data_IF_778530025676
#
_entry.id   IF_778530025676
#
_cell.length_a   1.000
_cell.length_b   1.000
_cell.length_c   1.000
_cell.angle_alpha   90.00
_cell.angle_beta   90.00
_cell.angle_gamma   90.00
#
_symmetry.space_group_name_H-M   'P 1'
#
loop_
_entity.id
_entity.type
_entity.pdbx_description
1 polymer ?
#
# COMPACT_ATOMS: atom_id res chain seq x y z
N UNK A 1 -41.95 -21.69 -8.57
CA UNK A 1 -42.04 -20.47 -8.88
C UNK A 1 -40.88 -19.29 -7.84
N UNK A 2 -40.81 -19.96 -6.37
CA UNK A 2 -39.64 -19.23 -5.81
C UNK A 2 -38.46 -19.17 -6.06
N UNK A 3 -37.96 -20.10 -6.29
CA UNK A 3 -36.47 -20.29 -7.01
C UNK A 3 -36.24 -19.45 -7.87
N UNK A 4 -36.90 -19.70 -8.98
CA UNK A 4 -36.49 -18.89 -10.39
C UNK A 4 -36.36 -17.09 -9.44
N UNK A 5 -37.12 -16.60 -8.92
CA UNK A 5 -36.99 -15.21 -7.90
C UNK A 5 -35.62 -15.42 -7.60
N UNK A 6 -34.92 -16.03 -6.94
CA UNK A 6 -33.61 -15.62 -6.36
C UNK A 6 -32.87 -15.49 -6.96
N UNK A 7 -32.83 -16.97 -8.56
CA UNK A 7 -31.80 -16.84 -9.24
C UNK A 7 -31.54 -15.92 -10.17
N UNK A 8 -32.98 -14.76 -10.42
CA UNK A 8 -33.11 -13.69 -11.45
C UNK A 8 -32.50 -12.59 -10.52
N UNK A 9 -32.50 -12.33 -9.31
CA UNK A 9 -32.06 -11.46 -8.26
C UNK A 9 -30.54 -11.60 -8.30
N UNK A 10 -29.79 -12.65 -7.69
CA UNK A 10 -28.35 -13.36 -7.76
C UNK A 10 -27.89 -12.57 -8.96
N UNK A 11 -28.53 -12.97 -10.18
CA UNK A 11 -27.86 -12.87 -11.72
C UNK A 11 -27.94 -11.30 -11.77
N UNK A 12 -29.18 -10.65 -11.30
CA UNK A 12 -29.29 -9.00 -11.52
C UNK A 12 -27.97 -8.36 -10.55
N UNK A 13 -27.96 -8.69 -9.58
CA UNK A 13 -27.09 -8.36 -8.31
C UNK A 13 -25.89 -8.12 -9.18
N UNK A 14 -25.23 -9.63 -9.68
CA UNK A 14 -23.79 -10.11 -10.18
C UNK A 14 -23.78 -8.86 -11.62
N UNK A 15 -24.76 -8.80 -12.55
CA UNK A 15 -24.72 -7.65 -13.50
C UNK A 15 -24.50 -6.24 -13.13
N UNK A 16 -25.46 -5.98 -11.62
CA UNK A 16 -24.94 -4.69 -11.36
C UNK A 16 -23.44 -4.24 -11.03
N UNK A 17 -22.84 -5.38 -10.16
CA UNK A 17 -21.27 -5.56 -9.38
C UNK A 17 -20.52 -5.51 -10.60
N UNK A 18 -20.70 -6.62 -11.51
CA UNK A 18 -19.83 -6.66 -13.16
C UNK A 18 -19.55 -5.21 -13.57
N UNK A 19 -20.59 -4.14 -13.39
CA UNK A 19 -21.03 -2.80 -14.02
C UNK A 19 -20.09 -1.78 -13.36
N UNK A 20 -19.79 -2.06 -11.89
CA UNK A 20 -19.07 -0.99 -10.77
C UNK A 20 -17.67 -0.58 -11.19
N UNK A 21 -17.61 0.60 -10.99
CA UNK A 21 -16.91 1.31 -11.31
C UNK A 21 -15.28 0.70 -10.39
N UNK A 22 -14.02 0.67 -10.93
CA UNK A 22 -13.48 -0.32 -10.25
C UNK A 22 -12.15 0.21 -8.61
N UNK A 23 -12.74 1.73 -8.97
CA UNK A 23 -12.06 2.33 -7.48
C UNK A 23 -13.48 2.38 -6.46
N UNK A 24 -14.68 2.51 -6.78
CA UNK A 24 -15.89 2.10 -5.88
C UNK A 24 -15.65 0.62 -5.41
N UNK A 25 -15.70 -0.21 -6.13
CA UNK A 25 -15.24 -1.60 -5.84
C UNK A 25 -14.59 -1.76 -4.38
N UNK A 26 -13.21 -1.07 -5.12
CA UNK A 26 -11.74 -0.91 -4.17
C UNK A 26 -12.17 -0.16 -2.83
N UNK A 27 -12.92 0.94 -2.89
CA UNK A 27 -13.33 2.03 -1.88
C UNK A 27 -14.06 0.99 -0.87
N UNK A 28 -15.25 0.03 -0.99
CA UNK A 28 -15.99 -1.02 -0.45
C UNK A 28 -15.00 -2.00 0.08
N UNK A 29 -14.22 -2.76 -0.51
CA UNK A 29 -13.28 -3.59 -0.06
C UNK A 29 -12.49 -3.14 1.01
N UNK A 30 -11.77 -1.74 1.13
CA UNK A 30 -10.93 -1.23 2.27
C UNK A 30 -12.09 -0.91 3.57
N UNK A 31 -12.87 -0.47 3.27
CA UNK A 31 -13.98 -0.15 3.99
C UNK A 31 -14.32 -1.58 4.96
N UNK A 32 -14.50 -2.78 4.30
CA UNK A 32 -15.00 -4.20 4.60
C UNK A 32 -14.03 -4.85 5.75
N UNK A 33 -12.88 -4.83 4.87
CA UNK A 33 -11.77 -5.39 4.99
C UNK A 33 -10.55 -5.38 5.61
N UNK A 34 -10.28 -3.53 5.79
CA UNK A 34 -9.27 -3.59 6.08
C UNK A 34 -9.69 -2.00 7.33
N UNK A 35 -10.41 -1.32 7.55
CA UNK A 35 -11.00 -0.51 8.43
C UNK A 35 -10.86 -1.53 9.72
N UNK A 36 -10.70 -0.97 10.82
CA UNK A 36 -10.21 -1.10 12.06
C UNK A 36 -9.36 -2.88 12.25
N UNK A 37 -9.09 -3.25 11.14
CA UNK A 37 -8.04 -4.66 11.00
C UNK A 37 -6.71 -4.42 10.77
N UNK A 38 -6.11 -3.14 10.61
CA UNK A 38 -4.84 -3.08 10.30
C UNK A 38 -4.44 -1.23 11.06
N UNK A 39 -3.52 -0.95 10.79
CA UNK A 39 -2.82 0.00 11.81
C UNK A 39 -3.19 1.34 10.73
N UNK A 40 -3.42 2.41 11.68
CA UNK A 40 -3.48 3.98 10.64
C UNK A 40 -2.87 3.77 9.42
N UNK A 41 -1.34 3.83 10.07
CA UNK A 41 -0.52 4.38 9.04
C UNK A 41 -0.56 3.69 7.59
N UNK A 42 -0.56 2.28 8.00
CA UNK A 42 -1.04 1.05 6.86
C UNK A 42 -2.15 1.81 5.75
N UNK A 43 -3.21 1.86 6.85
CA UNK A 43 -4.56 1.98 6.44
C UNK A 43 -4.60 3.15 5.09
N UNK A 44 -3.62 4.22 5.75
CA UNK A 44 -3.53 5.53 4.74
C UNK A 44 -2.71 5.43 3.89
N UNK A 45 -1.74 4.34 3.63
CA UNK A 45 -1.42 3.43 1.98
C UNK A 45 -2.66 3.39 1.42
N UNK A 46 -3.86 2.93 1.79
CA UNK A 46 -4.88 2.26 0.76
C UNK A 46 -5.75 3.10 0.55
N UNK A 47 -5.39 4.00 1.24
CA UNK A 47 -6.40 5.40 0.81
C UNK A 47 -5.63 6.19 -0.23
N UNK A 48 -4.61 6.37 -0.28
CA UNK A 48 -3.63 7.07 -1.44
C UNK A 48 -3.43 6.16 -2.64
N UNK A 49 -3.56 4.71 -2.58
CA UNK A 49 -3.98 3.98 -4.02
C UNK A 49 -5.09 4.13 -4.34
N UNK A 50 -6.33 4.58 -3.13
CA UNK A 50 -7.84 4.50 -4.24
C UNK A 50 -7.62 5.82 -4.28
N UNK A 51 -7.11 6.94 -4.03
CA UNK A 51 -6.84 8.29 -4.87
C UNK A 51 -6.01 8.01 -6.38
N UNK A 52 -4.91 7.47 -6.14
CA UNK A 52 -4.44 7.21 -7.21
C UNK A 52 -5.32 6.50 -8.50
N UNK A 53 -6.37 5.57 -8.12
CA UNK A 53 -6.95 4.58 -8.85
C UNK A 53 -8.27 5.79 -9.47
N UNK A 54 -8.75 6.42 -8.75
CA UNK A 54 -9.90 8.04 -8.66
C UNK A 54 -9.53 8.86 -9.87
N UNK A 55 -7.96 8.94 -10.09
CA UNK A 55 -7.30 9.74 -10.73
C UNK A 55 -6.46 9.43 -11.79
N UNK A 56 -6.57 7.67 -12.40
CA UNK A 56 -5.98 7.15 -13.34
C UNK A 56 -7.04 6.64 -14.15
N UNK A 57 -7.64 6.16 -13.57
CA UNK A 57 -9.18 4.84 -13.94
C UNK A 57 -10.29 5.19 -13.25
N UNK A 58 -10.82 6.90 -13.74
CA UNK A 58 -12.25 7.13 -13.11
C UNK A 58 -13.06 6.32 -13.44
N UNK A 59 -12.65 5.70 -15.14
CA UNK A 59 -13.92 5.34 -15.31
C UNK A 59 -14.36 3.70 -15.85
N UNK A 60 -13.20 2.66 -15.24
CA UNK A 60 -12.77 1.15 -15.46
C UNK A 60 -13.91 0.74 -15.05
N UNK A 61 -14.26 0.17 -15.19
CA UNK A 61 -15.34 -1.02 -14.91
C UNK A 61 -14.63 -1.83 -14.09
N UNK A 62 -15.44 -3.12 -13.36
CA UNK A 62 -14.38 -4.60 -13.11
C UNK A 62 -14.41 -5.31 -14.24
N UNK A 63 -15.86 -4.75 -14.98
CA UNK A 63 -15.94 -5.98 -15.99
C UNK A 63 -15.15 -5.89 -17.12
N UNK A 64 -14.01 -4.63 -16.93
CA UNK A 64 -13.41 -4.09 -17.98
C UNK A 64 -12.23 -4.51 -17.86
N UNK A 65 -11.49 -5.11 -16.78
CA UNK A 65 -10.23 -4.80 -15.88
C UNK A 65 -9.94 -6.53 -16.47
N UNK A 66 -8.65 -6.32 -17.35
CA UNK A 66 -8.26 -6.97 -18.11
C UNK A 66 -6.54 -6.91 -17.84
N UNK A 67 -5.79 -8.01 -18.37
CA UNK A 67 -4.10 -8.00 -18.28
C UNK A 67 -3.96 -6.74 -19.17
N UNK A 68 -4.49 -6.42 -19.89
CA UNK A 68 -3.69 -5.03 -20.69
C UNK A 68 -4.50 -3.61 -20.03
N UNK A 69 -5.94 -3.93 -19.29
CA UNK A 69 -5.94 -2.63 -19.02
C UNK A 69 -5.05 -2.49 -17.28
N UNK A 70 -5.04 -3.26 -16.76
CA UNK A 70 -3.98 -3.49 -15.32
C UNK A 70 -2.75 -3.00 -15.89
N UNK A 71 -1.78 -3.29 -16.68
CA UNK A 71 -0.67 -3.32 -17.01
C UNK A 71 -0.69 -1.75 -17.46
N UNK A 72 -1.16 -1.55 -18.41
CA UNK A 72 -1.13 0.30 -18.66
C UNK A 72 -1.96 1.04 -17.07
N UNK A 73 -2.55 0.39 -16.69
CA UNK A 73 -2.61 1.26 -14.94
C UNK A 73 -1.43 1.22 -14.48
N UNK A 74 -0.53 0.10 -13.89
CA UNK A 74 0.74 0.22 -13.88
C UNK A 74 1.53 0.71 -14.41
N UNK A 75 1.86 1.07 -15.43
CA UNK A 75 3.31 1.77 -16.56
C UNK A 75 2.54 3.81 -16.28
N UNK A 76 0.69 3.78 -16.20
CA UNK A 76 0.66 5.12 -15.97
C UNK A 76 1.54 5.79 -14.44
N UNK A 77 0.93 4.51 -13.35
CA UNK A 77 1.64 5.16 -11.97
C UNK A 77 2.94 4.90 -11.99
N UNK A 78 3.41 4.34 -12.63
CA UNK A 78 4.95 4.14 -13.12
C UNK A 78 5.89 5.39 -13.51
N UNK A 79 5.33 6.31 -14.12
CA UNK A 79 5.36 6.99 -14.90
C UNK A 79 6.00 8.66 -13.44
N UNK A 80 5.08 8.37 -12.41
CA UNK A 80 5.36 9.61 -11.38
C UNK A 80 6.34 8.90 -10.62
N UNK A 81 6.51 7.57 -10.59
CA UNK A 81 7.04 6.82 -9.05
C UNK A 81 8.21 5.37 -9.51
N UNK A 82 8.90 5.37 -8.02
CA UNK A 82 9.58 4.47 -8.42
C UNK A 82 9.36 2.92 -8.38
N UNK A 83 9.98 2.22 -8.80
CA UNK A 83 9.76 0.92 -9.09
C UNK A 83 9.17 0.10 -7.70
N UNK A 84 9.61 0.51 -6.39
CA UNK A 84 9.39 0.06 -5.31
C UNK A 84 7.82 0.80 -5.09
N UNK A 85 7.58 1.87 -4.85
CA UNK A 85 6.26 1.68 -4.83
C UNK A 85 5.49 1.83 -6.10
N UNK A 86 5.55 1.35 -7.09
CA UNK A 86 4.79 0.66 -8.11
C UNK A 86 4.72 -0.58 -7.61
N UNK A 87 5.64 -1.22 -7.22
CA UNK A 87 5.07 -2.67 -6.19
C UNK A 87 4.67 -2.62 -5.14
N UNK A 88 4.45 -1.44 -4.36
CA UNK A 88 3.64 -1.81 -3.11
C UNK A 88 2.49 -1.23 -3.57
N UNK A 89 1.46 -0.55 -4.59
CA UNK A 89 0.80 0.28 -5.34
C UNK A 89 -0.27 -1.08 -5.64
N UNK A 90 0.83 -2.14 -6.82
CA UNK A 90 0.86 -3.17 -7.82
C UNK A 90 0.18 -4.33 -5.93
N UNK A 91 0.53 -4.85 -5.12
CA UNK A 91 0.46 -5.53 -4.17
C UNK A 91 -0.93 -5.05 -3.23
N UNK A 92 -1.52 -3.87 -3.09
CA UNK A 92 -2.18 -3.15 -3.07
C UNK A 92 -3.84 -3.69 -3.34
N UNK A 93 -3.68 -3.42 -4.48
CA UNK A 93 -4.89 -3.68 -5.72
C UNK A 93 -4.94 -4.77 -6.34
N UNK A 94 -3.85 -5.77 -5.89
CA UNK A 94 -3.89 -7.23 -6.21
C UNK A 94 -4.66 -7.77 -5.12
N UNK A 95 -4.69 -7.69 -4.37
CA UNK A 95 -5.27 -8.17 -2.94
C UNK A 95 -6.67 -7.87 -3.37
N UNK A 96 -7.50 -6.82 -3.61
CA UNK A 96 -9.09 -6.46 -3.79
C UNK A 96 -9.13 -7.38 -4.95
N UNK A 97 -7.86 -7.43 -6.22
CA UNK A 97 -8.55 -7.75 -7.50
C UNK A 97 -8.86 -9.24 -7.45
N UNK A 98 -7.92 -9.88 -6.70
CA UNK A 98 -7.58 -11.27 -6.45
C UNK A 98 -9.23 -12.04 -5.28
N UNK A 99 -9.69 -11.09 -4.42
CA UNK A 99 -10.93 -11.58 -3.74
C UNK A 99 -12.17 -11.09 -5.53
N UNK A 100 -12.01 -10.03 -5.63
CA UNK A 100 -13.05 -10.07 -6.92
C UNK A 100 -13.29 -11.08 -8.16
N UNK A 101 -12.01 -11.60 -8.20
CA UNK A 101 -11.78 -12.83 -9.02
C UNK A 101 -12.42 -14.50 -7.95
N UNK A 102 -12.08 -14.16 -6.97
CA UNK A 102 -12.40 -15.78 -6.42
C UNK A 102 -14.05 -14.95 -5.89
N UNK A 103 -14.53 -14.09 -5.35
CA UNK A 103 -16.71 -13.91 -5.78
C UNK A 103 -16.82 -13.70 -7.42
N UNK A 104 -16.56 -13.73 -8.21
CA UNK A 104 -16.78 -14.19 -9.91
C UNK A 104 -16.84 -12.73 -10.27
N UNK A 105 -16.71 -11.53 -9.70
CA UNK A 105 -16.92 -10.47 -10.24
C UNK A 105 -15.97 -9.97 -11.86
N UNK A 106 -14.81 -10.67 -11.37
CA UNK A 106 -13.66 -10.68 -12.23
C UNK A 106 -13.44 -12.34 -12.93
N UNK A 107 -13.51 -12.63 -14.17
CA UNK A 107 -13.55 -13.80 -14.72
C UNK A 107 -12.17 -14.16 -14.94
N UNK A 108 -11.04 -13.88 -14.43
CA UNK A 108 -9.65 -14.00 -14.61
C UNK A 108 -8.71 -13.17 -14.24
N UNK A 109 -7.84 -13.74 -13.15
CA UNK A 109 -7.16 -12.53 -12.80
C UNK A 109 -6.04 -11.92 -13.81
N UNK A 110 -6.33 -10.33 -13.61
CA UNK A 110 -5.81 -9.47 -14.40
C UNK A 110 -3.83 -8.93 -14.12
N UNK A 111 -4.02 -9.75 -12.67
CA UNK A 111 -2.72 -9.20 -12.21
C UNK A 111 -1.55 -10.23 -12.31
N UNK A 112 -1.70 -11.44 -12.82
CA UNK A 112 -1.06 -12.55 -13.23
C UNK A 112 0.24 -11.82 -14.19
N UNK A 113 1.21 -12.24 -13.71
CA UNK A 113 2.34 -11.87 -14.56
C UNK A 113 2.88 -10.35 -14.71
N UNK A 114 1.96 -9.87 -14.12
CA UNK A 114 2.02 -8.30 -14.28
C UNK A 114 4.02 -7.45 -14.21
N UNK A 115 4.27 -6.32 -15.48
CA UNK A 115 5.30 -6.24 -15.33
C UNK A 115 5.32 -4.88 -14.43
N UNK A 116 6.35 -4.82 -13.49
CA UNK A 116 6.52 -3.65 -12.44
C UNK A 116 7.84 -2.92 -13.08
N UNK A 117 7.30 -1.24 -13.70
CA UNK A 117 8.47 -0.75 -13.85
C UNK A 117 7.90 0.40 -12.60
N UNK A 118 8.80 1.55 -13.14
CA UNK A 118 9.22 2.63 -12.02
C UNK A 118 10.23 3.41 -12.53
N UNK A 119 10.55 5.07 -11.76
CA UNK A 119 11.61 5.86 -12.29
C UNK A 119 12.58 4.89 -11.29
N UNK A 120 13.93 5.32 -11.96
CA UNK A 120 15.31 5.31 -11.49
C UNK A 120 14.89 5.62 -9.90
N UNK A 121 15.58 4.86 -9.45
CA UNK A 121 15.82 5.61 -8.02
C UNK A 121 16.81 6.70 -7.48
N UNK A 122 16.36 8.01 -7.03
CA UNK A 122 17.02 8.75 -6.28
C UNK A 122 18.38 8.47 -5.96
N UNK A 123 19.04 9.30 -6.03
CA UNK A 123 20.38 8.52 -5.15
C UNK A 123 20.75 8.26 -3.66
N UNK A 124 20.55 6.56 -3.75
CA UNK A 124 20.78 6.90 -2.26
C UNK A 124 21.00 6.98 -1.27
N UNK A 125 20.93 8.03 -0.70
CA UNK A 125 21.54 8.88 0.59
C UNK A 125 21.85 7.84 1.17
N UNK A 126 23.30 7.33 1.88
CA UNK A 126 23.61 6.85 2.88
C UNK A 126 23.04 6.85 3.98
N UNK A 127 22.36 5.56 4.67
CA UNK A 127 21.53 5.69 5.61
C UNK A 127 21.97 5.34 6.98
N UNK A 128 23.74 4.95 7.02
CA UNK A 128 24.35 4.47 8.31
C UNK A 128 25.43 5.27 8.14
N UNK A 129 26.22 5.44 9.50
CA UNK A 129 26.91 5.90 10.35
C UNK A 129 27.94 4.56 9.72
N UNK A 130 29.11 5.25 9.26
CA UNK A 130 30.95 4.15 9.58
C UNK A 130 30.97 4.09 10.94
N UNK A 131 32.02 3.42 11.28
CA UNK A 131 32.78 3.61 12.68
C UNK A 131 33.19 4.80 13.42
N UNK A 132 33.70 5.29 12.12
CA UNK A 132 34.20 6.96 12.78
C UNK A 132 33.66 7.92 12.92
N UNK A 133 32.05 8.13 12.19
CA UNK A 133 31.37 8.66 12.34
C UNK A 133 30.90 8.46 13.82
N UNK A 134 30.18 7.51 14.03
CA UNK A 134 29.51 6.92 15.23
C UNK A 134 30.35 7.26 16.17
N UNK A 135 31.98 6.58 16.26
CA UNK A 135 32.55 7.59 17.47
C UNK A 135 32.39 8.70 17.27
N UNK A 136 32.59 9.88 16.31
CA UNK A 136 32.75 11.23 16.17
C UNK A 136 31.40 11.76 17.16
N UNK A 137 29.83 11.23 16.75
CA UNK A 137 28.74 11.64 17.20
C UNK A 137 28.84 11.49 18.37
N UNK A 138 29.68 10.30 19.04
CA UNK A 138 29.81 9.89 20.34
C UNK A 138 30.12 10.76 21.33
N UNK A 139 31.28 10.95 20.89
CA UNK A 139 32.02 11.48 21.64
C UNK A 139 32.13 13.48 22.11
N UNK A 140 30.88 13.39 20.69
CA UNK A 140 30.63 14.97 20.80
C UNK A 140 28.97 15.32 21.37
N UNK A 141 28.91 14.32 21.95
CA UNK A 141 27.16 14.32 22.69
C UNK A 141 27.41 15.20 24.13
N UNK A 142 26.22 15.91 24.21
CA UNK A 142 26.22 16.88 25.41
C UNK A 142 25.33 15.98 27.04
N UNK A 143 25.87 14.73 27.36
CA UNK A 143 25.13 14.40 28.29
C UNK A 143 24.97 14.98 29.68
N UNK A 144 24.04 15.68 29.84
CA UNK A 144 23.43 16.67 31.07
C UNK A 144 22.57 15.79 31.82
N UNK A 145 22.29 16.30 33.01
CA UNK A 145 21.37 15.59 34.13
C UNK A 145 20.13 15.20 33.72
N UNK A 146 19.88 16.29 32.62
CA UNK A 146 18.42 16.39 32.27
C UNK A 146 18.37 15.28 30.66
N UNK A 147 17.52 14.52 30.83
CA UNK A 147 17.60 13.60 29.80
C UNK A 147 17.05 14.45 28.59
N UNK A 148 17.95 14.54 27.53
CA UNK A 148 17.52 15.07 26.60
C UNK A 148 17.66 14.39 25.26
N UNK A 149 17.77 15.02 23.88
CA UNK A 149 18.09 13.94 22.32
C UNK A 149 19.22 13.10 22.43
N UNK A 150 20.48 13.61 23.22
CA UNK A 150 21.86 13.32 23.21
C UNK A 150 21.61 11.92 24.23
N UNK A 151 21.12 11.75 24.82
CA UNK A 151 20.65 10.09 25.68
C UNK A 151 20.14 9.46 24.68
N UNK A 152 18.93 10.28 24.34
CA UNK A 152 18.19 8.74 23.18
C UNK A 152 18.82 8.34 22.27
N UNK A 153 20.17 9.36 21.53
CA UNK A 153 20.92 8.52 20.64
C UNK A 153 22.27 7.81 21.38
N UNK A 154 22.69 8.13 22.02
CA UNK A 154 23.44 7.12 22.85
C UNK A 154 22.77 5.72 23.42
N UNK A 155 21.83 5.89 23.81
CA UNK A 155 21.00 4.71 23.82
C UNK A 155 20.50 4.07 22.75
N UNK A 156 20.46 4.36 21.53
CA UNK A 156 19.90 3.86 20.36
C UNK A 156 21.64 3.14 19.93
N UNK A 157 22.40 3.95 19.82
CA UNK A 157 23.93 3.55 19.42
C UNK A 157 24.41 2.29 19.93
N UNK A 158 24.38 2.40 21.47
CA UNK A 158 24.60 1.24 22.33
C UNK A 158 23.83 0.15 22.31
N UNK A 159 22.36 0.32 22.31
CA UNK A 159 21.48 -0.67 22.61
C UNK A 159 21.15 -1.54 20.74
N UNK A 160 21.54 -0.33 20.17
CA UNK A 160 20.56 -1.17 18.63
C UNK A 160 18.97 -0.96 17.94
N UNK A 161 18.49 -0.67 19.50
CA UNK A 161 17.08 -0.62 19.58
C UNK A 161 16.80 0.54 18.25
N UNK A 162 15.54 0.17 17.51
CA UNK A 162 14.39 0.79 16.50
C UNK A 162 14.22 2.55 17.55
N UNK A 163 14.32 3.48 16.85
CA UNK A 163 13.67 4.90 17.40
C UNK A 163 12.64 4.87 17.65
N UNK A 164 11.13 3.94 17.80
CA UNK A 164 10.15 3.89 17.76
C UNK A 164 10.21 3.00 19.73
N UNK A 165 10.94 2.42 19.58
CA UNK A 165 11.14 1.50 20.71
C UNK A 165 12.11 2.62 21.95
N UNK A 166 13.30 2.69 21.70
CA UNK A 166 13.94 4.57 22.17
C UNK A 166 12.61 5.11 22.74
N UNK A 167 11.72 6.03 22.11
CA UNK A 167 11.25 6.58 22.45
C UNK A 167 10.08 5.88 23.91
N UNK A 168 9.42 4.66 23.83
CA UNK A 168 8.74 3.83 24.17
C UNK A 168 9.31 4.04 25.71
N UNK A 169 10.55 3.77 25.72
CA UNK A 169 11.44 3.74 27.59
C UNK A 169 11.15 5.13 28.03
N UNK A 170 10.58 5.95 27.91
CA UNK A 170 10.72 7.18 28.42
C UNK A 170 9.35 7.95 28.64
N UNK A 171 8.49 6.83 28.53
CA UNK A 171 6.86 7.22 28.98
C UNK A 171 6.75 5.84 30.30
#
# INVERSE_FOLDING_TARGET
>A
MWEQRKWWGRIMLTIEEKSELFYIYYEKWIRIYKEGAIRNVTMRKYEITLLWLKKLVPELKLSQLNRISYQQLLNDYAEFHERQTTMDFHHQIKAAILDAVDEGFIDRDPTRKAIIKGRSPRIKKIKYLNQFELHTLLVNLKLTSEINWDWLILIIAKTGMRFSEALAFNQ
#
